data_IF_080619350903
#
_entry.id   IF_080619350903
#
_cell.length_a   1.000
_cell.length_b   1.000
_cell.length_c   1.000
_cell.angle_alpha   90.00
_cell.angle_beta   90.00
_cell.angle_gamma   90.00
#
_symmetry.space_group_name_H-M   'P 1'
#
loop_
_entity.id
_entity.type
_entity.pdbx_description
1 polymer ?
#
# COMPACT_ATOMS: atom_id res chain seq x y z
N UNK A 1 -0.78 -28.32 -10.21
CA UNK A 1 -0.64 -28.02 -8.98
C UNK A 1 -1.03 -26.83 -8.58
N UNK A 2 -1.24 -26.48 -7.63
CA UNK A 2 -2.23 -25.26 -7.00
C UNK A 2 -0.95 -24.06 -6.81
N UNK A 3 -0.85 -23.49 -7.66
CA UNK A 3 0.33 -22.02 -7.45
C UNK A 3 0.09 -21.20 -6.63
N UNK A 4 0.98 -20.60 -5.74
CA UNK A 4 0.95 -19.56 -4.73
C UNK A 4 1.73 -18.34 -4.64
N UNK A 5 1.11 -17.55 -4.64
CA UNK A 5 1.90 -15.69 -5.01
C UNK A 5 1.77 -15.16 -3.72
N UNK A 6 2.73 -14.28 -3.19
CA UNK A 6 3.00 -13.67 -2.14
C UNK A 6 2.79 -12.10 -2.61
N UNK A 7 1.46 -11.62 -1.55
CA UNK A 7 1.78 -10.23 -1.58
C UNK A 7 1.98 -10.06 0.10
N UNK A 8 3.27 -9.23 0.24
CA UNK A 8 3.98 -8.98 1.47
C UNK A 8 4.70 -8.14 0.92
N UNK A 9 4.68 -7.56 2.25
CA UNK A 9 5.07 -5.87 2.33
C UNK A 9 3.82 -4.42 1.91
N UNK A 10 4.94 -3.63 0.96
CA UNK A 10 3.84 -2.07 1.08
C UNK A 10 3.52 -2.20 -0.79
N UNK A 11 1.96 -1.84 -0.85
CA UNK A 11 1.78 -2.00 -2.28
C UNK A 11 2.31 -0.47 -2.63
N UNK A 12 3.22 -0.55 -4.18
CA UNK A 12 3.11 1.06 -4.66
C UNK A 12 3.14 0.67 -6.42
N UNK A 13 3.03 1.72 -6.54
CA UNK A 13 2.84 1.62 -8.24
C UNK A 13 4.59 1.63 -8.88
N UNK A 14 5.64 1.68 -8.11
CA UNK A 14 6.70 1.60 -8.43
C UNK A 14 7.79 1.34 -7.33
N UNK A 15 8.78 0.10 -7.47
CA UNK A 15 9.50 -0.15 -5.98
C UNK A 15 10.77 0.98 -6.15
N UNK A 16 10.68 1.25 -4.61
CA UNK A 16 11.93 1.66 -3.99
C UNK A 16 12.48 1.11 -3.41
N UNK A 17 11.88 0.27 -2.16
CA UNK A 17 12.25 -0.47 -1.61
C UNK A 17 11.81 -2.85 -2.21
N UNK A 18 13.12 -3.06 -1.92
CA UNK A 18 13.13 -4.88 -2.06
C UNK A 18 11.82 -5.42 -1.38
N UNK A 19 10.93 -4.83 -0.66
CA UNK A 19 9.62 -4.96 -0.25
C UNK A 19 8.85 -5.13 -0.76
N UNK A 20 9.10 -4.20 -1.76
CA UNK A 20 7.59 -3.37 -2.11
C UNK A 20 6.66 -4.53 -3.36
N UNK A 21 5.55 -4.12 -3.35
CA UNK A 21 4.53 -5.54 -4.22
C UNK A 21 4.18 -4.10 -5.03
N UNK A 22 4.41 -4.48 -6.64
CA UNK A 22 3.82 -3.35 -7.81
C UNK A 22 3.36 -4.22 -8.54
N UNK A 23 2.33 -3.76 -9.14
CA UNK A 23 1.41 -4.35 -9.94
C UNK A 23 1.96 -4.66 -11.27
N UNK A 24 3.35 -4.72 -11.69
CA UNK A 24 4.05 -4.99 -13.09
C UNK A 24 4.60 -6.53 -12.68
N UNK A 25 5.69 -6.61 -10.94
CA UNK A 25 5.93 -7.57 -10.21
C UNK A 25 4.73 -8.67 -10.54
N UNK A 26 3.62 -8.43 -9.77
CA UNK A 26 2.43 -9.44 -9.40
C UNK A 26 1.96 -9.55 -10.94
N UNK A 27 2.01 -9.04 -12.20
CA UNK A 27 1.51 -9.41 -13.27
C UNK A 27 2.22 -10.70 -14.07
N UNK A 28 3.86 -10.37 -13.66
CA UNK A 28 4.74 -11.01 -14.10
C UNK A 28 4.82 -12.70 -13.52
N UNK A 29 4.65 -12.60 -11.70
CA UNK A 29 4.11 -13.92 -11.19
C UNK A 29 2.64 -14.29 -11.49
N UNK A 30 1.90 -13.85 -11.94
CA UNK A 30 0.69 -14.22 -12.08
C UNK A 30 0.40 -14.99 -13.12
N UNK A 31 1.30 -14.47 -14.31
CA UNK A 31 1.23 -15.16 -15.55
C UNK A 31 2.34 -16.04 -16.00
N UNK A 32 3.30 -16.78 -15.03
CA UNK A 32 4.18 -17.66 -15.31
C UNK A 32 3.00 -18.75 -15.56
N UNK A 33 2.07 -19.09 -15.05
CA UNK A 33 1.31 -20.40 -15.28
C UNK A 33 -0.17 -20.29 -15.06
N UNK A 34 -0.60 -21.54 -15.27
CA UNK A 34 -2.74 -21.59 -15.50
C UNK A 34 -2.81 -22.67 -13.94
N UNK A 35 -4.18 -22.36 -14.05
CA UNK A 35 -4.92 -23.30 -13.14
C UNK A 35 -4.65 -22.20 -11.94
N UNK A 36 -5.62 -23.03 -10.71
CA UNK A 36 -6.14 -22.46 -9.74
C UNK A 36 -4.97 -21.66 -9.31
N UNK A 37 -5.14 -20.55 -7.81
CA UNK A 37 -3.99 -19.66 -7.59
C UNK A 37 -4.28 -20.04 -6.31
N UNK A 38 -3.57 -19.78 -5.14
CA UNK A 38 -3.50 -19.04 -3.67
C UNK A 38 -2.59 -18.00 -3.71
N UNK A 39 -3.12 -16.60 -3.03
CA UNK A 39 -2.72 -15.91 -2.81
C UNK A 39 -2.27 -15.87 -1.16
N UNK A 40 -1.18 -15.22 -0.43
CA UNK A 40 -0.63 -15.22 0.66
C UNK A 40 -0.95 -13.55 1.00
N UNK A 41 -1.60 -12.70 2.07
CA UNK A 41 -1.36 -11.40 2.00
C UNK A 41 -0.94 -11.83 3.32
N UNK A 42 0.07 -10.38 3.47
CA UNK A 42 0.83 -9.96 4.36
C UNK A 42 1.38 -8.54 4.31
N UNK A 43 0.12 -7.44 4.17
CA UNK A 43 0.73 -6.26 3.87
C UNK A 43 -0.36 -4.88 4.66
N UNK A 44 0.27 -3.99 4.76
CA UNK A 44 -0.39 -2.58 5.29
C UNK A 44 -0.87 -1.91 4.77
N UNK A 45 -1.22 -2.27 3.04
CA UNK A 45 -1.52 -1.20 2.23
C UNK A 45 -0.76 -0.43 1.64
N UNK A 46 -1.11 0.72 0.92
CA UNK A 46 -0.14 1.28 0.28
C UNK A 46 -0.86 2.28 -1.07
N UNK A 47 -0.38 1.91 -1.70
CA UNK A 47 -1.27 3.27 -3.02
C UNK A 47 -2.32 2.31 -3.64
N UNK A 48 -3.06 3.36 -3.62
CA UNK A 48 -4.56 2.79 -3.87
C UNK A 48 -5.01 2.51 -5.32
N UNK A 49 -3.93 2.81 -6.24
CA UNK A 49 -4.78 2.77 -8.20
C UNK A 49 -3.71 1.69 -7.99
N UNK A 50 -2.31 1.22 -7.90
CA UNK A 50 -1.56 0.23 -7.78
C UNK A 50 -2.41 -1.29 -7.67
N UNK A 51 -3.01 -0.79 -6.26
CA UNK A 51 -4.00 -1.96 -5.60
C UNK A 51 -4.96 -2.14 -6.59
N UNK A 52 -5.75 -1.30 -7.00
CA UNK A 52 -7.16 -1.21 -8.30
C UNK A 52 -6.16 -2.30 -9.09
N UNK A 53 -5.01 -1.72 -9.64
CA UNK A 53 -4.62 -3.00 -10.81
C UNK A 53 -4.46 -4.39 -10.27
N UNK A 54 -3.76 -4.75 -9.24
CA UNK A 54 -4.05 -5.88 -8.98
C UNK A 54 -5.12 -6.43 -8.59
N UNK A 55 -6.08 -5.81 -8.15
CA UNK A 55 -7.50 -5.91 -8.03
C UNK A 55 -8.12 -6.92 -9.28
N UNK A 56 -7.91 -6.10 -10.16
CA UNK A 56 -8.48 -6.40 -11.20
C UNK A 56 -8.21 -7.23 -12.28
N UNK A 57 -6.30 -7.50 -11.96
CA UNK A 57 -5.71 -8.50 -12.41
C UNK A 57 -6.48 -9.90 -12.13
N UNK A 58 -6.59 -9.77 -10.51
CA UNK A 58 -7.21 -11.20 -10.20
C UNK A 58 -8.72 -11.43 -10.50
N UNK A 59 -9.87 -10.15 -10.68
CA UNK A 59 -10.81 -10.75 -10.94
C UNK A 59 -11.37 -10.73 -12.61
N UNK A 60 -10.07 -10.42 -13.64
CA UNK A 60 -10.15 -11.07 -15.04
C UNK A 60 -9.17 -12.13 -14.93
N UNK A 61 -8.85 -12.83 -13.96
CA UNK A 61 -7.98 -14.04 -13.76
C UNK A 61 -8.77 -15.16 -13.71
N UNK A 62 -8.91 -16.17 -15.03
CA UNK A 62 -9.64 -17.56 -15.60
C UNK A 62 -10.28 -18.67 -14.46
N UNK A 63 -9.23 -18.51 -13.32
CA UNK A 63 -9.15 -19.49 -12.73
C UNK A 63 -9.71 -19.23 -10.93
N UNK A 64 -9.87 -19.85 -10.37
CA UNK A 64 -10.82 -19.84 -8.66
C UNK A 64 -8.82 -18.73 -8.30
N UNK A 65 -9.38 -18.03 -7.55
CA UNK A 65 -8.48 -17.53 -6.60
C UNK A 65 -8.85 -17.47 -5.47
N UNK A 66 -7.95 -18.42 -4.42
CA UNK A 66 -7.76 -18.38 -2.75
C UNK A 66 -6.75 -17.14 -2.07
N UNK A 67 -7.68 -16.50 -1.50
CA UNK A 67 -6.16 -15.26 -1.01
C UNK A 67 -6.62 -16.09 0.55
N UNK A 68 -5.54 -15.79 1.15
CA UNK A 68 -5.20 -16.35 2.23
C UNK A 68 -4.22 -15.03 3.22
N UNK A 69 -4.90 -14.67 4.34
CA UNK A 69 -4.46 -13.79 4.91
C UNK A 69 -4.31 -14.15 6.33
N UNK A 70 -2.76 -13.91 6.52
CA UNK A 70 -1.89 -14.51 7.61
C UNK A 70 -0.98 -14.07 8.46
N UNK A 71 -1.18 -12.46 8.08
CA UNK A 71 -0.69 -11.26 9.15
C UNK A 71 -1.80 -10.31 9.28
N UNK A 72 -1.40 -9.61 8.24
CA UNK A 72 -2.53 -8.24 7.81
C UNK A 72 -2.95 -8.17 6.75
N UNK A 73 -4.20 -8.19 6.18
CA UNK A 73 -4.22 -7.19 5.09
C UNK A 73 -5.22 -5.80 5.36
N UNK A 74 -4.36 -4.51 5.56
CA UNK A 74 -4.76 -3.71 5.70
C UNK A 74 -4.92 -2.60 4.30
N UNK A 75 -5.92 -2.08 4.64
CA UNK A 75 -5.92 -0.09 3.84
C UNK A 75 -6.14 -1.10 1.57
N UNK A 76 -5.32 -0.82 1.37
CA UNK A 76 -5.17 -1.05 0.11
C UNK A 76 -5.37 -2.54 -0.19
N UNK A 77 -4.43 -3.44 0.84
CA UNK A 77 -4.33 -5.07 0.74
C UNK A 77 -5.55 -5.34 0.88
N UNK A 78 -6.82 -4.91 1.93
CA UNK A 78 -7.94 -5.27 2.48
C UNK A 78 -8.58 -5.33 0.85
N UNK A 79 -8.52 -4.08 -0.01
CA UNK A 79 -9.11 -4.24 -1.94
C UNK A 79 -8.87 -5.24 -2.46
N UNK A 80 -7.59 -5.48 -2.29
CA UNK A 80 -6.99 -6.59 -3.45
C UNK A 80 -7.20 -8.03 -2.59
N UNK A 81 -7.47 -8.36 -1.52
CA UNK A 81 -8.31 -9.46 -0.77
C UNK A 81 -9.52 -9.52 -1.29
N UNK A 82 -10.55 -8.75 -1.78
CA UNK A 82 -11.92 -8.64 -2.27
C UNK A 82 -11.50 -9.01 -3.48
N UNK A 83 -10.87 -9.04 -3.97
CA UNK A 83 -10.72 -10.10 -5.58
C UNK A 83 -11.11 -11.54 -5.54
N UNK A 84 -10.37 -11.92 -4.23
CA UNK A 84 -10.23 -13.43 -3.99
C UNK A 84 -11.65 -14.19 -4.28
N UNK A 85 -12.18 -15.47 -4.92
CA UNK A 85 -12.92 -16.42 -5.07
C UNK A 85 -13.59 -16.77 -3.64
N UNK A 86 -12.26 -17.01 -3.19
CA UNK A 86 -12.34 -17.74 -1.23
C UNK A 86 -11.68 -16.46 -0.59
N UNK A 87 -11.95 -15.88 0.17
CA UNK A 87 -10.80 -15.24 1.03
C UNK A 87 -10.98 -15.98 2.28
N UNK A 88 -9.77 -16.05 2.74
CA UNK A 88 -9.74 -17.21 3.86
C UNK A 88 -8.81 -16.03 5.23
N UNK A 89 -9.12 -16.37 6.38
CA UNK A 89 -8.64 -15.32 7.49
C UNK A 89 -7.45 -16.35 8.24
N UNK A 90 -6.75 -16.04 8.76
CA UNK A 90 -5.57 -16.68 9.98
C UNK A 90 -6.40 -16.52 11.26
N UNK A 91 -6.81 -17.54 12.13
CA UNK A 91 -7.59 -16.77 13.24
C UNK A 91 -6.61 -15.95 13.88
N UNK A 92 -5.57 -15.64 13.91
CA UNK A 92 -4.47 -14.65 14.51
C UNK A 92 -4.18 -13.28 13.87
N UNK A 93 -4.77 -13.60 12.34
CA UNK A 93 -4.42 -12.54 11.25
C UNK A 93 -5.85 -11.16 11.55
N UNK A 94 -5.01 -9.78 11.08
CA UNK A 94 -6.09 -9.21 11.11
C UNK A 94 -6.06 -8.50 9.71
N UNK A 95 -7.99 -7.39 9.65
CA UNK A 95 -7.93 -6.92 8.04
C UNK A 95 -8.63 -5.48 8.92
N UNK A 96 -7.85 -4.77 7.85
CA UNK A 96 -8.31 -3.24 8.35
C UNK A 96 -8.70 -2.43 7.40
N UNK A 97 -9.81 -1.35 7.20
CA UNK A 97 -10.26 -0.40 6.31
C UNK A 97 -10.57 0.71 6.83
N UNK A 98 -9.92 1.65 5.82
CA UNK A 98 -10.30 3.06 6.26
C UNK A 98 -10.50 4.14 5.20
N UNK A 99 -10.86 5.32 4.69
CA UNK A 99 -11.18 6.22 4.24
C UNK A 99 -9.43 6.18 3.62
N UNK A 100 -9.09 6.92 2.24
CA UNK A 100 -8.31 7.18 1.28
C UNK A 100 -7.52 8.14 1.74
N UNK A 101 -6.50 8.15 1.53
CA UNK A 101 -5.52 9.90 2.47
C UNK A 101 -4.57 10.25 0.91
N UNK A 102 -4.68 11.56 0.97
CA UNK A 102 -3.29 11.82 0.29
C UNK A 102 -2.63 12.67 0.87
N UNK A 103 -1.48 13.47 0.51
CA UNK A 103 -0.88 15.58 0.93
C UNK A 103 -1.15 15.62 -0.42
N UNK A 104 -1.69 17.16 -0.26
CA UNK A 104 -2.00 18.05 -1.14
C UNK A 104 -1.15 19.71 -0.87
N UNK A 105 -0.30 20.12 -1.70
CA UNK A 105 -0.44 21.26 -1.72
C UNK A 105 -0.52 21.98 -2.69
N UNK A 106 -0.98 24.00 -2.34
CA UNK A 106 -1.51 24.46 -3.15
C UNK A 106 -2.57 25.56 -2.85
N UNK A 107 -3.33 26.58 -3.54
CA UNK A 107 -3.95 26.92 -3.07
C UNK A 107 -5.42 26.56 -2.71
N UNK A 108 -6.85 27.12 -2.51
CA UNK A 108 -8.31 26.79 -2.08
C UNK A 108 -8.70 25.65 -2.77
N UNK A 109 -8.40 25.96 -4.07
CA UNK A 109 -8.79 25.08 -5.62
C UNK A 109 -7.85 23.99 -5.55
N UNK A 110 -6.65 23.96 -5.48
CA UNK A 110 -6.01 22.56 -5.57
C UNK A 110 -6.66 21.62 -3.99
N UNK A 111 -6.88 22.31 -3.03
CA UNK A 111 -7.23 21.35 -1.85
C UNK A 111 -8.63 20.97 -2.26
N UNK A 112 -9.63 21.85 -2.69
CA UNK A 112 -10.65 21.05 -3.15
C UNK A 112 -10.92 20.16 -4.22
N UNK A 113 -10.19 20.00 -5.06
CA UNK A 113 -9.81 19.31 -6.22
C UNK A 113 -9.03 18.00 -5.68
N UNK A 114 -8.47 18.08 -4.28
CA UNK A 114 -7.88 16.76 -3.72
C UNK A 114 -8.92 16.06 -3.10
N UNK A 115 -9.79 17.10 -2.66
CA UNK A 115 -11.18 16.64 -1.53
C UNK A 115 -11.93 15.43 -2.58
N UNK A 116 -12.26 15.93 -3.35
CA UNK A 116 -12.97 15.53 -5.02
C UNK A 116 -12.83 14.64 -5.30
N UNK A 117 -10.88 13.90 -5.54
CA UNK A 117 -10.52 13.08 -5.87
C UNK A 117 -10.19 12.22 -4.69
N UNK A 118 -10.46 12.60 -3.14
CA UNK A 118 -10.48 11.85 -2.44
C UNK A 118 -11.81 10.78 -2.14
N UNK A 119 -12.91 11.59 -2.36
CA UNK A 119 -14.23 11.43 -2.25
C UNK A 119 -14.30 10.27 -3.88
N UNK A 120 -13.95 9.82 -5.19
CA UNK A 120 -14.06 9.46 -5.66
C UNK A 120 -13.29 8.03 -5.57
N UNK A 121 -12.00 8.52 -5.00
CA UNK A 121 -11.12 7.18 -4.68
C UNK A 121 -11.58 6.41 -4.06
N UNK A 122 -12.79 7.06 -2.59
CA UNK A 122 -13.27 5.90 -1.44
C UNK A 122 -14.21 5.61 -2.14
N UNK A 123 -15.04 6.14 -3.22
CA UNK A 123 -16.67 5.34 -4.09
C UNK A 123 -15.87 4.23 -4.34
N UNK A 124 -14.69 4.21 -5.33
CA UNK A 124 -14.31 3.27 -6.06
C UNK A 124 -13.70 2.07 -5.13
N UNK A 125 -13.32 2.30 -3.82
CA UNK A 125 -13.07 0.92 -2.89
C UNK A 125 -14.24 0.63 -2.78
N UNK A 126 -15.18 1.15 -2.52
CA UNK A 126 -16.32 1.08 -1.88
C UNK A 126 -17.40 -0.26 -2.86
N UNK A 127 -16.63 0.35 -3.98
CA UNK A 127 -17.36 -1.07 -5.22
C UNK A 127 -16.82 -2.44 -4.60
N UNK A 128 -15.58 -2.52 -4.81
CA UNK A 128 -14.91 -3.57 -4.55
C UNK A 128 -15.46 -4.24 -2.73
N UNK A 129 -15.85 -3.66 -2.24
CA UNK A 129 -16.06 -4.32 -0.76
C UNK A 129 -17.52 -4.60 -0.96
N UNK A 130 -18.34 -3.66 -1.47
CA UNK A 130 -20.38 -4.19 -1.68
C UNK A 130 -20.36 -5.21 -2.56
N UNK A 131 -19.72 -5.60 -3.54
CA UNK A 131 -18.97 -6.79 -4.52
C UNK A 131 -19.00 -8.27 -3.37
N UNK A 132 -18.07 -7.89 -2.92
CA UNK A 132 -17.65 -9.03 -2.02
C UNK A 132 -18.24 -9.43 -0.67
N UNK A 133 -18.82 -7.93 0.23
CA UNK A 133 -19.54 -8.23 1.38
C UNK A 133 -21.36 -8.05 1.43
N UNK A 134 -21.79 -7.86 0.00
CA UNK A 134 -23.21 -7.62 0.00
C UNK A 134 -23.55 -6.29 1.19
N UNK A 135 -22.54 -5.93 2.11
CA UNK A 135 -23.26 -4.46 2.72
C UNK A 135 -23.65 -3.49 1.51
N UNK A 136 -24.37 -2.55 2.58
CA UNK A 136 -24.88 -1.22 1.94
C UNK A 136 -23.48 -0.25 1.53
N UNK A 137 -23.23 0.58 0.80
CA UNK A 137 -22.91 1.67 0.54
C UNK A 137 -22.80 1.91 2.61
N UNK A 138 -23.40 2.98 2.75
CA UNK A 138 -23.83 3.00 3.80
C UNK A 138 -23.44 2.78 4.91
N UNK A 139 -23.29 1.40 4.90
CA UNK A 139 -22.98 0.61 6.14
C UNK A 139 -20.64 0.69 5.71
N UNK A 140 -20.83 0.56 4.82
CA UNK A 140 -19.07 0.76 4.26
C UNK A 140 -18.60 2.18 4.45
N UNK A 141 -19.35 2.90 3.90
CA UNK A 141 -18.78 4.63 4.49
C UNK A 141 -18.72 4.56 5.75
N UNK A 142 -19.16 4.02 6.86
CA UNK A 142 -19.04 4.23 8.08
C UNK A 142 -18.43 3.43 8.50
N UNK A 143 -18.19 2.15 8.21
CA UNK A 143 -16.91 1.57 9.03
C UNK A 143 -15.96 1.88 8.07
N UNK A 144 -15.46 2.77 7.49
CA UNK A 144 -14.32 2.96 6.65
C UNK A 144 -14.02 4.90 7.66
N UNK A 145 -14.63 5.30 7.91
CA UNK A 145 -14.68 6.60 8.34
C UNK A 145 -14.53 6.08 9.92
N UNK A 146 -15.17 4.93 10.41
CA UNK A 146 -14.60 4.57 11.72
C UNK A 146 -13.32 4.02 12.07
N UNK A 147 -12.55 3.90 10.90
CA UNK A 147 -11.20 2.78 10.55
C UNK A 147 -11.70 1.64 11.10
N UNK A 148 -12.35 0.77 10.51
CA UNK A 148 -12.72 -0.57 11.22
C UNK A 148 -11.58 -1.46 11.18
N UNK A 149 -10.89 -1.88 12.82
CA UNK A 149 -10.00 -3.03 12.58
C UNK A 149 -10.85 -4.29 12.35
N UNK A 150 -10.80 -5.26 12.27
CA UNK A 150 -11.45 -6.48 11.78
C UNK A 150 -10.37 -8.05 12.45
N UNK A 151 -10.77 -8.57 13.47
CA UNK A 151 -10.19 -10.25 13.70
C UNK A 151 -11.07 -10.96 12.89
N UNK A 152 -10.42 -11.99 13.36
CA UNK A 152 -10.57 -13.21 11.95
C UNK A 152 -12.05 -13.63 11.58
N UNK A 153 -12.73 -13.38 13.19
CA UNK A 153 -14.45 -13.90 13.45
C UNK A 153 -14.70 -12.39 12.75
N UNK A 154 -14.75 -11.40 13.25
CA UNK A 154 -15.12 -10.07 12.66
C UNK A 154 -15.06 -9.83 10.86
N UNK A 155 -14.26 -10.17 10.51
CA UNK A 155 -13.95 -9.95 9.18
C UNK A 155 -15.19 -11.19 8.34
N UNK A 156 -15.56 -12.69 8.82
CA UNK A 156 -16.29 -13.20 8.61
C UNK A 156 -17.65 -13.11 8.57
N UNK A 157 -18.09 -12.50 9.86
CA UNK A 157 -19.44 -12.05 10.05
C UNK A 157 -19.64 -10.72 8.82
N UNK A 158 -18.80 -9.97 8.98
CA UNK A 158 -19.03 -8.85 7.95
C UNK A 158 -19.19 -9.00 6.71
N UNK A 159 -18.52 -9.88 6.19
CA UNK A 159 -18.64 -10.87 4.97
C UNK A 159 -17.42 -10.48 3.73
N UNK A 160 -16.27 -9.79 4.68
CA UNK A 160 -15.07 -9.83 4.29
C UNK A 160 -14.16 -10.58 3.70
N UNK A 161 -14.92 -11.78 5.03
CA UNK A 161 -14.04 -13.22 4.31
C UNK A 161 -15.22 -14.68 4.79
N UNK A 162 -14.55 -15.54 3.88
CA UNK A 162 -15.19 -16.69 3.73
C UNK A 162 -15.85 -17.65 4.75
N UNK A 163 -14.55 -17.66 5.32
CA UNK A 163 -14.06 -18.48 6.53
C UNK A 163 -12.72 -18.15 7.35
N UNK A 164 -12.63 -18.38 8.32
CA UNK A 164 -11.04 -18.92 8.78
C UNK A 164 -10.41 -20.16 9.05
N UNK A 165 -9.25 -20.25 8.80
CA UNK A 165 -8.30 -20.85 8.11
C UNK A 165 -8.35 -22.29 9.28
N UNK A 166 -8.37 -23.12 8.70
CA UNK A 166 -7.53 -24.42 9.51
C UNK A 166 -6.28 -24.74 10.04
N UNK A 167 -6.26 -25.03 11.31
CA UNK A 167 -4.65 -24.79 11.87
C UNK A 167 -3.19 -25.94 10.44
N UNK A 168 -4.14 -27.02 10.45
CA UNK A 168 -3.44 -27.90 9.33
C UNK A 168 -3.34 -27.37 7.64
N UNK A 169 -3.70 -26.01 7.64
CA UNK A 169 -3.32 -25.86 6.47
C UNK A 169 -2.60 -24.06 6.05
N UNK A 170 -2.13 -24.25 7.22
CA UNK A 170 -0.76 -22.67 7.55
C UNK A 170 0.25 -24.15 7.00
N UNK A 171 1.12 -23.37 6.16
CA UNK A 171 2.47 -23.86 6.01
C UNK A 171 3.75 -23.61 6.81
N UNK A 172 4.22 -25.01 7.01
CA UNK A 172 4.61 -24.61 8.64
C UNK A 172 6.47 -24.46 8.26
N UNK A 173 6.66 -24.20 6.78
CA UNK A 173 7.88 -23.32 6.10
C UNK A 173 7.52 -21.64 5.67
N UNK A 174 6.55 -21.63 6.79
CA UNK A 174 6.79 -19.30 6.50
C UNK A 174 7.46 -19.14 7.70
N UNK A 175 8.97 -18.94 7.41
CA UNK A 175 9.18 -17.97 8.53
C UNK A 175 8.39 -16.68 8.77
N UNK A 176 7.43 -16.26 10.11
CA UNK A 176 7.19 -15.19 9.91
C UNK A 176 7.92 -14.05 9.32
N UNK A 177 7.12 -12.86 8.44
CA UNK A 177 8.39 -11.64 8.50
C UNK A 177 8.33 -10.94 9.60
N UNK A 178 9.75 -10.43 9.27
CA UNK A 178 9.62 -9.39 11.15
C UNK A 178 9.03 -8.55 10.91
N UNK A 179 7.77 -8.27 10.81
CA UNK A 179 6.47 -7.32 11.18
C UNK A 179 6.92 -7.02 12.29
N UNK A 180 6.94 -5.58 12.47
CA UNK A 180 6.89 -4.48 13.88
C UNK A 180 5.73 -4.63 13.73
N UNK A 181 4.71 -4.77 14.83
CA UNK A 181 3.36 -4.90 15.17
C UNK A 181 3.02 -3.27 15.68
N UNK A 182 2.39 -2.14 14.45
CA UNK A 182 2.00 -1.15 14.29
C UNK A 182 0.62 -1.15 13.90
N UNK A 183 -0.19 -1.34 14.90
CA UNK A 183 -1.61 -1.82 14.16
C UNK A 183 -2.47 -0.61 14.03
N UNK A 184 -2.15 0.64 13.89
CA UNK A 184 -2.96 1.96 14.09
C UNK A 184 -3.19 2.89 12.42
N UNK A 185 -3.43 3.16 12.03
CA UNK A 185 -3.38 4.44 11.22
C UNK A 185 -2.29 5.43 10.76
N UNK A 186 -1.71 5.70 12.07
CA UNK A 186 -1.08 6.71 12.32
C UNK A 186 0.56 6.14 11.74
N UNK A 187 0.24 4.81 12.37
CA UNK A 187 1.75 3.60 12.67
C UNK A 187 1.81 3.02 11.15
N UNK A 188 0.66 3.05 10.30
CA UNK A 188 1.17 2.32 8.75
C UNK A 188 1.58 3.69 8.40
N UNK A 189 0.81 5.02 8.44
CA UNK A 189 1.38 6.01 7.41
C UNK A 189 2.61 6.55 7.91
N UNK A 190 3.03 6.54 8.99
CA UNK A 190 4.60 6.49 9.76
C UNK A 190 5.47 5.37 9.28
N UNK A 191 5.61 4.28 9.27
CA UNK A 191 6.22 3.50 8.76
C UNK A 191 6.36 3.30 6.72
N UNK A 192 5.30 4.03 6.27
CA UNK A 192 5.57 4.46 4.95
C UNK A 192 6.17 5.87 4.97
N UNK A 193 5.77 6.66 5.63
CA UNK A 193 6.77 7.79 5.76
C UNK A 193 8.20 7.94 6.19
N UNK A 194 8.26 6.65 7.10
CA UNK A 194 9.72 6.07 7.46
C UNK A 194 10.84 5.81 6.02
N UNK A 195 9.95 4.86 5.44
CA UNK A 195 10.41 4.10 4.21
C UNK A 195 10.94 5.20 3.33
N UNK A 196 9.76 6.34 2.73
CA UNK A 196 10.39 7.12 1.83
C UNK A 196 11.32 8.31 2.51
N UNK A 197 11.90 8.89 3.80
CA UNK A 197 12.36 9.43 4.42
C UNK A 197 13.99 8.86 3.90
N UNK A 198 13.78 7.33 4.31
CA UNK A 198 15.01 6.72 4.27
C UNK A 198 15.96 6.74 2.72
N UNK A 199 14.85 6.33 2.00
CA UNK A 199 15.06 6.50 0.34
C UNK A 199 15.41 8.04 -0.13
N UNK A 200 14.94 8.65 0.20
CA UNK A 200 14.98 10.15 0.50
C UNK A 200 16.31 10.72 0.35
N UNK A 201 17.17 9.73 1.82
CA UNK A 201 19.01 9.77 2.18
C UNK A 201 19.20 9.25 1.17
N UNK A 202 19.75 10.34 0.40
CA UNK A 202 20.87 10.33 -0.85
C UNK A 202 21.90 10.33 0.16
N UNK A 203 22.57 9.25 -0.04
CA UNK A 203 24.76 9.18 0.33
C UNK A 203 24.47 10.60 -0.01
N UNK A 204 25.68 11.32 1.03
CA UNK A 204 26.20 12.50 0.54
C UNK A 204 27.38 11.80 -0.04
N UNK A 205 26.95 12.09 -1.51
CA UNK A 205 28.61 12.02 -2.36
C UNK A 205 29.78 12.86 -1.53
N UNK A 206 30.56 12.04 -1.04
CA UNK A 206 31.85 12.38 -0.54
C UNK A 206 32.09 13.36 -2.37
N UNK A 207 31.84 14.59 -1.77
CA UNK A 207 32.91 16.02 -2.23
C UNK A 207 33.81 15.90 -2.27
N UNK A 208 34.87 15.14 -3.41
CA UNK A 208 36.61 15.53 -2.75
C UNK A 208 36.14 17.39 -2.53
N UNK A 209 37.21 17.68 -1.62
CA UNK A 209 37.30 19.03 -0.99
C UNK A 209 37.81 19.90 -2.08
N UNK A 210 36.78 20.46 -2.96
CA UNK A 210 37.09 21.88 -3.78
C UNK A 210 37.03 22.91 -2.85
N UNK A 211 37.97 23.40 -2.56
CA UNK A 211 37.58 24.62 -1.78
C UNK A 211 36.99 25.84 -2.65
N UNK A 212 36.34 26.45 -1.88
CA UNK A 212 35.64 27.76 -2.77
C UNK A 212 36.08 28.57 -3.15
N UNK A 213 36.40 28.34 -4.49
CA UNK A 213 36.86 29.68 -5.13
C UNK A 213 36.68 30.76 -4.60
N UNK A 214 36.71 31.58 -3.72
CA UNK A 214 36.23 32.70 -3.09
C UNK A 214 36.77 33.70 -4.33
N UNK A 215 35.65 34.62 -4.79
CA UNK A 215 36.38 35.65 -5.76
C UNK A 215 36.94 36.69 -4.86
N UNK A 216 38.19 36.96 -5.85
CA UNK A 216 39.38 37.50 -5.08
C UNK A 216 38.60 39.03 -4.57
N UNK A 217 39.14 39.30 -3.21
CA UNK A 217 38.43 40.65 -2.94
C UNK A 217 38.99 42.07 -3.58
N UNK A 218 39.76 41.70 -4.26
CA UNK A 218 41.23 43.07 -5.51
C UNK A 218 39.69 43.14 -6.48
N UNK A 219 39.18 42.16 -7.10
CA UNK A 219 38.05 42.46 -8.57
C UNK A 219 36.87 43.65 -7.58
N UNK A 220 36.97 43.37 -6.26
CA UNK A 220 35.45 44.55 -5.91
C UNK A 220 36.03 45.82 -5.86
N UNK A 221 37.50 45.91 -5.52
CA UNK A 221 38.15 46.84 -4.95
C UNK A 221 38.19 47.76 -6.49
N UNK A 222 38.76 46.96 -7.43
CA UNK A 222 38.86 47.93 -8.42
C UNK A 222 37.68 48.32 -9.10
N UNK A 223 36.46 47.86 -8.98
CA UNK A 223 35.31 47.87 -9.41
C UNK A 223 34.62 49.37 -8.89
N UNK A 224 34.71 49.16 -7.36
CA UNK A 224 34.77 50.46 -6.40
C UNK A 224 34.99 51.39 -6.77
N UNK A 225 36.39 51.40 -7.22
CA UNK A 225 37.45 52.60 -7.88
C UNK A 225 36.83 52.99 -8.91
N UNK A 226 36.06 52.42 -9.73
CA UNK A 226 35.49 52.89 -11.34
C UNK A 226 34.48 53.43 -10.99
N UNK A 227 33.43 53.73 -9.85
CA UNK A 227 32.67 54.66 -9.59
C UNK A 227 32.20 55.46 -8.76
N UNK A 228 34.31 56.41 -8.19
CA UNK A 228 34.46 57.02 -7.88
C UNK A 228 34.72 58.41 -8.71
N UNK A 229 34.90 57.88 -9.86
CA UNK A 229 35.08 59.43 -10.74
C UNK A 229 34.07 60.00 -11.38
#
# INVERSE_FOLDING_TARGET
MERTLFLNGTIAEESWFDDDVTPQLFKEELMVGDGDITVWINSPGGDCVAAAQIYNMLMDYPHNVTVKIDGIAASAASVIAMAGTKVLVSPVSMMMIHNPMTVAMGDTAEMQKAIEMLGSVKDSIINAYEIKTGLSRAKLSHLMDAETWMDANKAVELGFADDVLARAEIPEDMEPPAVSMLYSKAAVVNSLMDKIAASCRTNPKKTEDSKPKGRSVDSLYERLNLLKN
#
